data_IF_647210283279
#
_entry.id   IF_647210283279
#
_cell.length_a   1.000
_cell.length_b   1.000
_cell.length_c   1.000
_cell.angle_alpha   90.00
_cell.angle_beta   90.00
_cell.angle_gamma   90.00
#
_symmetry.space_group_name_H-M   'P 1'
#
loop_
_entity.id
_entity.type
_entity.pdbx_description
1 polymer ?
#
# COMPACT_ATOMS: atom_id res chain seq x y z
N UNK A 1 25.19 -60.30 -1.24
CA UNK A 1 26.45 -60.56 -1.91
C UNK A 1 27.00 -59.64 -2.79
N UNK A 2 28.31 -59.22 -2.40
CA UNK A 2 29.57 -59.82 -2.88
C UNK A 2 29.54 -59.88 -4.73
N UNK A 3 30.28 -59.37 -5.24
CA UNK A 3 31.90 -58.26 -4.83
C UNK A 3 32.13 -57.73 -5.98
N UNK A 4 32.23 -55.91 -6.09
CA UNK A 4 33.38 -55.49 -5.96
C UNK A 4 34.55 -56.05 -6.73
N UNK A 5 35.19 -55.11 -7.54
CA UNK A 5 36.82 -54.85 -8.02
C UNK A 5 36.53 -53.92 -9.40
N UNK A 6 36.93 -52.56 -9.46
CA UNK A 6 38.52 -52.20 -9.25
C UNK A 6 39.67 -52.26 -11.11
N UNK A 7 39.79 -51.52 -10.85
CA UNK A 7 40.29 -49.87 -10.87
C UNK A 7 40.42 -49.17 -11.64
N UNK A 8 41.39 -47.70 -12.48
CA UNK A 8 42.57 -47.46 -11.73
C UNK A 8 42.49 -45.76 -12.42
N UNK A 9 43.22 -45.01 -11.99
CA UNK A 9 44.01 -44.27 -10.80
C UNK A 9 44.18 -43.50 -10.44
N UNK A 10 44.69 -42.23 -11.38
CA UNK A 10 45.11 -41.15 -10.17
C UNK A 10 45.29 -39.87 -11.55
N UNK A 11 45.85 -38.48 -11.08
CA UNK A 11 46.03 -37.70 -9.75
C UNK A 11 45.98 -36.64 -10.61
N UNK A 12 45.71 -35.29 -9.11
CA UNK A 12 46.24 -33.87 -8.93
C UNK A 12 45.67 -33.12 -10.26
N UNK A 13 45.15 -31.59 -9.48
CA UNK A 13 45.13 -30.73 -10.58
C UNK A 13 44.38 -29.58 -10.38
N UNK A 14 45.28 -28.18 -9.58
CA UNK A 14 44.66 -27.03 -9.11
C UNK A 14 44.05 -26.01 -9.75
N UNK A 15 42.87 -24.87 -9.33
CA UNK A 15 42.50 -23.91 -10.01
C UNK A 15 43.08 -23.15 -11.53
N UNK A 16 42.50 -23.29 -12.15
CA UNK A 16 42.57 -21.91 -13.25
C UNK A 16 41.26 -21.62 -13.51
N UNK A 17 40.29 -20.04 -13.53
CA UNK A 17 39.42 -19.46 -14.02
C UNK A 17 40.17 -19.57 -15.75
N UNK A 18 39.15 -19.72 -16.22
CA UNK A 18 39.14 -19.55 -17.52
C UNK A 18 37.74 -18.25 -18.38
N UNK A 19 38.19 -17.61 -18.70
CA UNK A 19 37.13 -16.23 -18.73
C UNK A 19 36.93 -16.38 -20.08
N UNK A 20 36.31 -17.39 -20.91
CA UNK A 20 36.13 -17.13 -22.38
C UNK A 20 34.78 -15.75 -22.76
N UNK A 21 35.43 -14.42 -22.69
CA UNK A 21 34.83 -13.64 -23.03
C UNK A 21 34.49 -13.91 -24.85
N UNK A 22 33.14 -13.54 -25.39
CA UNK A 22 32.65 -14.07 -26.53
C UNK A 22 31.42 -12.89 -27.02
N UNK A 23 30.91 -11.96 -26.88
CA UNK A 23 29.67 -11.31 -27.50
C UNK A 23 30.44 -10.49 -28.40
N UNK A 24 29.48 -10.61 -29.52
CA UNK A 24 29.96 -10.13 -30.78
C UNK A 24 29.07 -8.92 -31.07
N UNK A 25 30.02 -7.38 -31.05
CA UNK A 25 28.91 -6.29 -31.41
C UNK A 25 29.17 -5.62 -32.61
N UNK A 26 28.63 -5.81 -34.03
CA UNK A 26 28.81 -5.41 -35.06
C UNK A 26 28.31 -3.67 -35.42
N UNK A 27 29.35 -3.31 -35.39
CA UNK A 27 28.84 -1.72 -35.76
C UNK A 27 28.81 -1.54 -37.36
N UNK A 28 27.33 -0.15 -37.31
CA UNK A 28 28.12 0.78 -37.88
C UNK A 28 26.59 2.14 -37.80
N UNK A 29 27.34 3.69 -37.85
CA UNK A 29 27.01 5.08 -37.48
C UNK A 29 26.13 5.50 -38.71
N UNK A 30 25.37 6.35 -37.61
CA UNK A 30 25.25 7.82 -38.02
C UNK A 30 24.24 8.36 -36.61
N UNK A 31 23.94 9.67 -36.15
CA UNK A 31 25.27 10.95 -36.31
C UNK A 31 24.47 12.23 -35.17
N UNK A 32 25.22 13.16 -35.03
CA UNK A 32 25.21 14.21 -33.84
C UNK A 32 24.41 13.54 -32.72
N UNK A 33 24.89 14.65 -31.26
CA UNK A 33 25.91 15.39 -31.39
C UNK A 33 25.71 16.17 -30.12
N UNK A 34 26.65 16.42 -29.11
CA UNK A 34 27.05 16.96 -27.90
C UNK A 34 26.56 15.85 -26.72
N UNK A 35 27.22 15.78 -25.98
CA UNK A 35 28.16 16.23 -24.59
C UNK A 35 27.48 17.14 -23.51
N UNK A 36 27.33 17.22 -22.76
CA UNK A 36 28.73 16.11 -21.67
C UNK A 36 28.27 15.14 -20.98
N UNK A 37 28.96 14.39 -20.66
CA UNK A 37 29.36 12.71 -20.01
C UNK A 37 30.27 12.59 -19.14
N UNK A 38 30.71 13.25 -18.40
CA UNK A 38 32.29 13.20 -17.83
C UNK A 38 31.67 12.42 -16.33
N UNK A 39 32.79 11.14 -16.94
CA UNK A 39 33.20 10.17 -15.88
C UNK A 39 33.88 9.06 -16.89
N UNK A 40 35.38 9.12 -17.02
CA UNK A 40 35.99 7.91 -17.47
C UNK A 40 36.42 7.04 -16.10
N UNK A 41 36.21 5.85 -16.80
CA UNK A 41 36.39 4.74 -15.79
C UNK A 41 37.81 4.85 -15.33
N UNK A 42 38.49 4.16 -13.90
CA UNK A 42 39.49 3.44 -12.94
C UNK A 42 38.82 2.41 -12.76
N UNK A 43 39.48 0.86 -12.29
CA UNK A 43 39.19 0.27 -12.01
C UNK A 43 39.86 0.26 -10.53
N UNK A 44 39.65 -0.13 -8.99
CA UNK A 44 40.51 -0.18 -8.27
C UNK A 44 39.88 -1.18 -6.88
N UNK A 45 40.63 -2.45 -6.60
CA UNK A 45 39.62 -2.60 -5.92
C UNK A 45 38.87 -2.95 -4.61
N UNK A 46 38.12 -2.58 -3.86
CA UNK A 46 37.17 -2.61 -2.68
C UNK A 46 35.88 -2.69 -2.60
N UNK A 47 36.00 -3.12 -1.29
CA UNK A 47 34.17 -2.79 -1.02
C UNK A 47 33.49 -1.88 -1.34
N UNK A 48 32.49 -1.73 -1.53
CA UNK A 48 31.14 -0.91 -1.83
C UNK A 48 29.95 -0.87 -2.59
N UNK A 49 29.07 -1.43 -2.13
CA UNK A 49 27.85 -1.89 -2.36
C UNK A 49 27.45 -0.07 -2.89
N UNK A 50 27.00 -0.20 -3.59
CA UNK A 50 26.47 0.84 -4.40
C UNK A 50 24.56 1.15 -3.17
N UNK A 51 25.03 1.44 -2.18
CA UNK A 51 24.36 2.01 -1.08
C UNK A 51 23.50 3.33 -2.15
N UNK A 52 23.17 3.67 -3.59
CA UNK A 52 21.75 4.12 -3.35
C UNK A 52 20.69 4.66 -2.64
N UNK A 53 21.61 5.51 -1.49
CA UNK A 53 20.59 5.92 -0.70
C UNK A 53 20.04 7.23 -1.62
N UNK A 54 18.35 6.74 -1.90
CA UNK A 54 17.78 7.00 -2.47
C UNK A 54 17.21 8.66 -1.71
N UNK A 55 17.52 9.50 -1.49
CA UNK A 55 16.87 10.68 -0.58
C UNK A 55 15.25 10.28 -0.87
N UNK A 56 14.42 10.05 0.11
CA UNK A 56 13.46 9.54 0.11
C UNK A 56 12.91 11.50 0.07
N UNK A 57 12.26 12.11 -0.83
CA UNK A 57 11.70 13.32 -0.65
C UNK A 57 11.05 13.35 0.30
N UNK A 58 11.31 14.72 1.37
CA UNK A 58 10.64 14.56 3.09
C UNK A 58 9.30 14.88 2.27
N UNK A 59 8.57 13.43 3.32
CA UNK A 59 6.95 12.92 3.22
C UNK A 59 6.27 14.44 3.66
N UNK A 60 5.63 14.50 2.74
CA UNK A 60 5.00 16.51 3.16
C UNK A 60 3.80 15.61 3.78
N UNK A 61 3.68 15.82 4.96
CA UNK A 61 2.27 15.32 5.83
C UNK A 61 1.96 16.74 6.35
N UNK A 62 0.35 17.04 6.43
CA UNK A 62 -0.30 18.60 7.07
C UNK A 62 -0.45 17.70 8.62
N UNK A 63 -0.49 18.36 9.24
CA UNK A 63 -0.83 17.86 10.97
C UNK A 63 -1.93 16.88 11.02
N UNK A 64 -2.72 16.75 10.01
CA UNK A 64 -4.10 15.69 10.43
C UNK A 64 -4.17 14.42 9.88
N UNK A 65 -2.78 14.69 8.83
CA UNK A 65 -2.34 13.70 8.21
C UNK A 65 -1.15 12.81 9.44
N UNK A 66 -0.29 13.40 9.31
CA UNK A 66 0.46 13.16 10.97
C UNK A 66 0.06 12.73 12.42
N UNK A 67 -0.99 13.45 12.40
CA UNK A 67 -1.68 12.79 14.07
C UNK A 67 -2.32 11.30 13.77
N UNK A 68 -3.03 10.89 12.47
CA UNK A 68 -3.42 9.96 12.28
C UNK A 68 -2.44 8.78 11.97
N UNK A 69 -1.24 9.23 11.13
CA UNK A 69 -0.25 8.03 11.55
C UNK A 69 0.54 8.02 12.47
N UNK A 70 0.66 8.48 13.07
CA UNK A 70 0.97 8.71 14.66
C UNK A 70 0.12 7.57 15.37
N UNK A 71 -0.95 7.71 15.13
CA UNK A 71 -2.01 6.68 16.08
C UNK A 71 -2.25 5.23 15.48
N UNK A 72 -2.25 5.24 13.62
CA UNK A 72 -1.66 3.81 13.52
C UNK A 72 -0.48 3.36 13.78
N UNK A 73 0.50 4.24 13.95
CA UNK A 73 2.08 3.59 14.54
C UNK A 73 1.75 2.75 16.14
N UNK A 74 0.51 2.91 16.53
CA UNK A 74 0.17 2.46 17.82
C UNK A 74 -0.22 1.63 18.18
N UNK A 75 -1.74 1.23 17.12
CA UNK A 75 -2.43 0.60 16.92
C UNK A 75 -1.82 -1.08 15.61
N UNK A 76 -1.71 -0.49 14.76
CA UNK A 76 -0.99 -1.43 13.53
C UNK A 76 -2.29 -0.97 12.96
N UNK A 77 -3.63 -1.09 13.25
CA UNK A 77 -4.56 -1.45 12.48
C UNK A 77 -5.43 0.16 12.68
N UNK A 78 -6.68 0.06 12.08
CA UNK A 78 -7.92 1.07 12.35
C UNK A 78 -9.01 -0.04 11.35
N UNK A 79 -10.21 0.38 12.45
CA UNK A 79 -11.24 -0.16 11.43
C UNK A 79 -11.98 0.72 10.34
N UNK A 80 -12.56 0.06 9.48
CA UNK A 80 -12.97 1.04 8.58
C UNK A 80 -14.21 0.00 7.86
N UNK A 81 -15.14 1.51 7.12
CA UNK A 81 -16.18 0.11 6.20
C UNK A 81 -16.40 1.23 5.11
N UNK A 82 -16.80 0.67 4.10
CA UNK A 82 -17.35 0.76 3.10
C UNK A 82 -18.80 1.29 3.45
N UNK A 83 -19.67 2.67 3.08
CA UNK A 83 -21.34 2.61 3.22
C UNK A 83 -21.20 2.32 1.67
N UNK A 84 -22.29 1.64 1.21
CA UNK A 84 -22.99 0.93 0.18
C UNK A 84 -24.17 0.98 0.04
N UNK A 85 -24.82 1.85 -0.95
CA UNK A 85 -26.19 1.64 -1.47
C UNK A 85 -26.16 0.66 -2.37
N UNK A 86 -27.86 -0.01 -2.16
CA UNK A 86 -27.98 -1.42 -3.13
C UNK A 86 -29.13 -1.25 -3.26
N UNK A 87 -29.97 -2.29 -4.77
CA UNK A 87 -31.14 -2.54 -4.83
C UNK A 87 -31.23 -3.93 -4.29
N UNK A 88 -32.55 -4.12 -3.92
CA UNK A 88 -33.21 -5.18 -3.27
C UNK A 88 -33.78 -6.15 -4.64
N UNK A 89 -33.88 -5.97 -5.81
CA UNK A 89 -34.66 -5.99 -6.66
C UNK A 89 -33.61 -6.03 -8.01
N UNK A 90 -32.33 -5.67 -8.25
CA UNK A 90 -31.94 -4.86 -9.12
C UNK A 90 -30.10 -5.71 -8.92
N UNK A 91 -29.01 -6.59 -10.05
CA UNK A 91 -28.14 -6.45 -9.45
C UNK A 91 -27.16 -4.86 -9.91
N UNK A 92 -27.48 -3.81 -8.55
CA UNK A 92 -27.08 -2.91 -8.74
C UNK A 92 -26.32 -2.62 -7.19
N UNK A 93 -25.12 -1.84 -7.21
CA UNK A 93 -24.28 -1.82 -6.07
C UNK A 93 -23.54 -0.70 -5.87
N UNK A 94 -23.62 0.77 -5.40
CA UNK A 94 -22.14 1.70 -5.53
C UNK A 94 -21.98 1.68 -3.90
N UNK A 95 -20.56 2.25 -3.96
CA UNK A 95 -19.62 2.94 -3.21
C UNK A 95 -20.57 4.54 -2.66
N UNK A 96 -20.81 4.91 -1.48
CA UNK A 96 -21.25 6.33 -1.50
C UNK A 96 -20.42 6.89 -0.61
N UNK A 97 -19.62 6.00 0.41
CA UNK A 97 -18.55 6.43 1.28
C UNK A 97 -17.61 5.33 1.46
N UNK A 98 -16.20 6.12 0.91
CA UNK A 98 -15.17 4.89 1.53
C UNK A 98 -13.70 5.66 1.67
N UNK A 99 -12.88 5.48 2.71
CA UNK A 99 -13.00 4.55 4.13
C UNK A 99 -14.07 5.66 5.04
N UNK A 100 -14.92 5.10 5.54
CA UNK A 100 -15.86 5.16 6.61
C UNK A 100 -15.20 4.92 7.78
N UNK A 101 -14.31 5.31 8.79
CA UNK A 101 -13.62 5.56 9.61
C UNK A 101 -15.02 6.06 11.17
N UNK A 102 -15.13 5.14 11.71
CA UNK A 102 -16.01 5.97 13.38
C UNK A 102 -15.96 5.42 14.25
N UNK A 103 -15.57 6.46 15.35
CA UNK A 103 -14.73 6.54 16.75
C UNK A 103 -15.89 6.76 17.56
N UNK A 104 -16.79 7.31 17.59
CA UNK A 104 -17.79 7.78 18.48
C UNK A 104 -19.00 7.80 17.47
N UNK A 105 -20.16 7.11 18.15
CA UNK A 105 -21.92 7.25 17.76
C UNK A 105 -22.26 8.64 17.10
N UNK A 106 -21.78 9.64 18.02
CA UNK A 106 -21.92 10.77 17.71
C UNK A 106 -21.55 11.73 16.52
N UNK A 107 -19.92 10.49 15.51
CA UNK A 107 -19.12 10.76 14.54
C UNK A 107 -20.59 11.59 13.49
N UNK A 108 -20.34 12.84 13.12
CA UNK A 108 -21.18 13.31 11.66
C UNK A 108 -20.62 12.75 10.46
N UNK A 109 -21.45 13.16 9.41
CA UNK A 109 -21.57 12.24 8.18
C UNK A 109 -20.22 13.15 8.01
N UNK A 110 -19.72 14.25 7.73
CA UNK A 110 -18.74 15.62 7.44
C UNK A 110 -17.30 14.81 8.45
N UNK A 111 -17.47 15.10 9.79
CA UNK A 111 -16.44 14.32 10.46
C UNK A 111 -15.99 12.88 10.40
N UNK A 112 -16.81 12.00 9.49
CA UNK A 112 -15.94 11.01 8.95
C UNK A 112 -15.80 11.05 7.46
N UNK A 113 -16.07 11.90 6.43
CA UNK A 113 -15.53 12.53 5.04
C UNK A 113 -14.01 12.93 5.55
N UNK A 114 -13.89 13.68 6.76
CA UNK A 114 -12.50 14.55 6.88
C UNK A 114 -11.86 13.26 6.75
N UNK A 115 -11.83 12.58 8.28
CA UNK A 115 -11.12 11.38 7.88
C UNK A 115 -11.03 10.66 6.91
N UNK A 116 -11.88 10.21 6.06
CA UNK A 116 -12.20 9.76 4.81
C UNK A 116 -10.47 10.46 3.79
N UNK A 117 -11.12 11.32 3.89
CA UNK A 117 -9.70 12.33 3.31
C UNK A 117 -8.54 12.41 3.50
N UNK A 118 -8.23 12.17 4.82
CA UNK A 118 -6.71 12.18 5.43
C UNK A 118 -6.58 10.94 5.10
N UNK A 119 -7.18 9.50 5.38
CA UNK A 119 -6.94 7.99 4.92
C UNK A 119 -6.57 7.73 4.01
N UNK A 120 -6.96 8.38 2.65
CA UNK A 120 -6.95 8.24 1.00
C UNK A 120 -5.64 8.72 1.08
N UNK A 121 -5.36 10.04 1.48
CA UNK A 121 -3.90 10.75 1.12
C UNK A 121 -2.97 9.91 1.96
N UNK A 122 -2.66 9.24 2.71
CA UNK A 122 -1.93 8.56 3.66
C UNK A 122 -1.45 7.52 2.80
N UNK A 123 -2.47 6.76 2.22
CA UNK A 123 -3.01 5.28 1.37
C UNK A 123 -1.91 6.19 -0.05
N UNK A 124 -2.80 7.13 -0.79
CA UNK A 124 -1.59 7.58 -2.01
C UNK A 124 -0.47 7.80 -1.92
N UNK A 125 0.51 8.26 -0.50
CA UNK A 125 1.61 8.18 -0.27
C UNK A 125 2.23 7.07 0.06
N UNK A 126 1.51 5.71 0.03
CA UNK A 126 1.49 4.47 0.63
C UNK A 126 2.30 4.32 1.87
N UNK A 127 1.82 4.96 2.69
CA UNK A 127 1.87 4.96 4.16
C UNK A 127 1.09 4.15 5.12
N UNK A 128 -0.46 4.01 4.20
CA UNK A 128 -1.36 2.85 4.92
C UNK A 128 -2.06 1.97 3.74
N UNK A 129 -2.61 0.72 3.91
CA UNK A 129 -3.16 0.24 2.82
C UNK A 129 -4.48 0.15 3.32
N UNK A 130 -5.48 0.49 2.31
CA UNK A 130 -6.99 0.17 3.12
C UNK A 130 -7.59 -1.32 2.68
N UNK A 131 -7.94 -2.00 2.98
CA UNK A 131 -8.85 -3.33 2.57
C UNK A 131 -9.69 -3.59 3.06
N UNK A 132 -10.94 -4.50 2.43
CA UNK A 132 -12.29 -4.57 2.53
C UNK A 132 -12.86 -5.47 2.53
N UNK A 133 -11.90 -6.59 2.32
CA UNK A 133 -12.33 -8.16 2.30
C UNK A 133 -11.59 -8.78 3.50
N UNK A 134 -10.84 -8.09 4.18
CA UNK A 134 -10.19 -8.49 5.59
C UNK A 134 -10.84 -7.24 7.02
N UNK A 135 -11.33 -7.30 7.47
CA UNK A 135 -11.94 -6.81 9.16
C UNK A 135 -11.40 -7.25 10.19
N UNK A 136 -11.26 -6.29 11.32
CA UNK A 136 -10.23 -6.63 12.20
C UNK A 136 -11.33 -7.63 13.23
N UNK A 137 -10.48 -8.91 13.01
CA UNK A 137 -11.32 -9.83 14.08
C UNK A 137 -11.51 -8.99 15.45
N UNK A 138 -12.65 -10.12 16.35
CA UNK A 138 -13.17 -9.49 17.52
C UNK A 138 -13.38 -7.51 17.45
N UNK A 139 -13.28 -7.25 16.65
CA UNK A 139 -13.86 -5.62 16.62
C UNK A 139 -15.26 -5.50 16.66
N UNK A 140 -16.02 -4.12 17.27
CA UNK A 140 -17.34 -4.52 16.78
C UNK A 140 -17.36 -3.24 16.03
N UNK A 141 -18.11 -3.99 14.54
CA UNK A 141 -18.63 -2.68 13.84
C UNK A 141 -19.69 -2.60 14.34
N UNK A 142 -20.66 -2.90 14.98
CA UNK A 142 -22.04 -2.36 15.05
C UNK A 142 -22.09 -0.71 15.49
N UNK A 143 -21.09 -0.44 16.01
CA UNK A 143 -20.62 1.20 15.97
C UNK A 143 -20.55 2.43 14.93
N UNK A 144 -20.22 1.37 13.45
CA UNK A 144 -20.19 2.18 12.40
C UNK A 144 -21.91 2.23 12.02
N UNK A 145 -22.99 1.30 12.42
CA UNK A 145 -24.03 1.21 11.70
C UNK A 145 -24.63 2.05 12.79
N UNK A 146 -24.63 2.01 13.82
CA UNK A 146 -25.08 2.87 14.70
C UNK A 146 -24.72 4.12 15.10
N UNK A 147 -23.49 4.95 14.41
CA UNK A 147 -23.32 6.45 14.01
C UNK A 147 -24.47 7.23 13.37
N UNK A 148 -24.33 8.21 13.77
CA UNK A 148 -25.03 9.50 13.11
C UNK A 148 -24.80 9.28 11.72
N UNK A 149 -23.47 9.46 11.69
CA UNK A 149 -23.02 9.41 9.97
C UNK A 149 -23.71 8.62 9.55
N UNK A 150 -23.65 7.06 9.54
CA UNK A 150 -24.50 5.87 9.14
C UNK A 150 -25.80 6.24 9.02
N UNK A 151 -26.74 6.56 10.23
CA UNK A 151 -27.96 6.87 10.39
C UNK A 151 -28.60 7.78 9.63
N UNK A 152 -27.50 8.70 9.11
CA UNK A 152 -27.98 10.31 7.70
C UNK A 152 -28.09 9.44 6.63
N UNK A 153 -26.78 8.73 6.59
CA UNK A 153 -27.06 8.18 5.07
C UNK A 153 -27.82 6.63 4.97
N UNK A 154 -28.46 6.10 5.87
CA UNK A 154 -29.57 5.13 5.57
C UNK A 154 -30.81 6.28 5.25
N UNK A 155 -30.76 7.27 5.95
CA UNK A 155 -32.24 8.02 5.83
C UNK A 155 -31.98 8.72 4.29
N UNK A 156 -30.88 9.43 3.83
CA UNK A 156 -30.55 9.65 2.71
C UNK A 156 -31.14 8.40 1.49
N UNK A 157 -30.80 6.95 1.96
CA UNK A 157 -31.00 5.92 1.19
C UNK A 157 -32.99 5.66 0.89
N UNK A 158 -33.46 5.93 2.10
CA UNK A 158 -34.82 5.99 2.44
C UNK A 158 -35.21 7.02 1.49
N UNK A 159 -34.91 8.66 1.16
CA UNK A 159 -35.45 8.92 1.06
C UNK A 159 -35.57 9.10 -0.74
N UNK A 160 -33.65 8.31 -1.06
CA UNK A 160 -33.93 8.34 -2.11
C UNK A 160 -35.13 7.10 -2.76
N UNK A 161 -35.33 6.35 -1.91
CA UNK A 161 -36.78 5.07 -2.43
C UNK A 161 -37.55 5.27 -2.91
N UNK A 162 -37.93 6.75 -2.12
CA UNK A 162 -39.30 8.19 -2.73
C UNK A 162 -39.05 8.56 -4.28
N UNK A 163 -37.99 8.42 -4.41
CA UNK A 163 -37.55 9.42 -6.24
C UNK A 163 -38.46 8.59 -7.53
N UNK A 164 -38.64 8.65 -8.45
CA UNK A 164 -38.97 8.64 -9.26
C UNK A 164 -37.48 7.91 -10.48
N UNK A 165 -38.21 6.69 -10.73
CA UNK A 165 -36.15 6.10 -11.06
C UNK A 165 -35.37 6.10 -10.40
N UNK A 166 -35.32 5.94 -9.13
CA UNK A 166 -34.43 5.50 -8.59
C UNK A 166 -34.17 4.12 -7.87
N UNK A 167 -33.43 3.96 -8.68
CA UNK A 167 -33.27 2.13 -8.52
C UNK A 167 -32.74 1.29 -7.35
N UNK A 168 -32.06 2.01 -6.17
CA UNK A 168 -31.30 1.40 -5.03
C UNK A 168 -32.01 2.09 -3.83
N UNK A 169 -32.25 1.32 -2.90
CA UNK A 169 -33.23 1.17 -1.88
C UNK A 169 -32.46 0.56 -0.48
N UNK A 170 -31.49 0.29 -0.18
CA UNK A 170 -31.21 -0.80 0.83
C UNK A 170 -29.90 -0.18 1.46
N UNK A 171 -29.65 0.02 2.36
CA UNK A 171 -28.42 0.41 2.90
C UNK A 171 -27.38 -0.42 3.68
N UNK A 172 -26.68 -0.48 3.03
CA UNK A 172 -25.06 -1.80 3.90
C UNK A 172 -24.37 -0.70 4.19
N UNK A 173 -23.38 -1.46 4.68
CA UNK A 173 -21.79 -1.76 5.11
C UNK A 173 -20.77 -2.78 4.49
N UNK A 174 -19.96 -2.61 4.26
CA UNK A 174 -18.23 -3.22 3.93
C UNK A 174 -17.71 -2.96 4.94
N UNK A 175 -17.54 -4.28 5.36
CA UNK A 175 -16.32 -4.37 7.03
C UNK A 175 -14.86 -4.45 6.55
N UNK A 176 -14.02 -3.46 6.81
CA UNK A 176 -12.48 -3.93 6.62
C UNK A 176 -11.58 -2.85 7.59
N UNK A 177 -10.77 -3.35 7.83
CA UNK A 177 -9.37 -2.70 7.81
C UNK A 177 -8.13 -1.35 7.21
N UNK A 178 -8.04 -0.24 8.18
CA UNK A 178 -6.63 0.31 7.19
C UNK A 178 -5.90 0.14 8.09
N UNK A 179 -4.45 -0.22 7.48
CA UNK A 179 -3.29 -0.90 8.27
C UNK A 179 -2.23 0.04 7.88
N UNK A 180 -1.06 0.11 8.62
CA UNK A 180 0.06 1.27 8.50
C UNK A 180 1.25 0.17 7.48
N UNK A 181 1.51 0.42 6.79
CA UNK A 181 2.85 -0.34 6.28
C UNK A 181 4.36 0.06 6.36
N UNK A 182 5.44 -0.62 5.96
CA UNK A 182 6.46 -0.43 6.65
C UNK A 182 7.39 1.10 6.22
N UNK A 183 6.84 1.86 5.26
CA UNK A 183 6.77 3.05 4.53
C UNK A 183 6.33 4.22 5.76
N UNK A 184 5.08 3.35 6.65
CA UNK A 184 4.18 4.79 7.41
C UNK A 184 5.06 4.08 8.79
N UNK A 185 5.62 3.22 9.04
CA UNK A 185 5.96 2.99 10.10
C UNK A 185 7.79 3.81 10.23
N UNK A 186 8.50 3.71 9.11
CA UNK A 186 9.67 4.68 9.43
C UNK A 186 9.31 5.76 8.98
N UNK A 187 8.17 6.45 8.62
CA UNK A 187 7.81 7.59 8.56
C UNK A 187 7.66 8.36 9.79
N UNK A 188 6.37 7.67 10.50
CA UNK A 188 6.02 7.52 12.09
C UNK A 188 7.53 7.46 13.32
N UNK A 189 8.11 6.87 13.00
CA UNK A 189 9.19 6.75 13.78
C UNK A 189 10.27 7.60 13.45
N UNK A 190 10.59 8.48 12.27
CA UNK A 190 11.49 9.38 11.97
C UNK A 190 10.91 10.79 12.49
N UNK A 191 9.72 10.99 12.93
CA UNK A 191 9.16 12.02 14.04
C UNK A 191 8.86 11.95 15.06
N UNK A 192 9.06 10.81 15.62
CA UNK A 192 9.70 10.76 16.98
C UNK A 192 10.66 10.65 17.62
N UNK A 193 11.80 11.46 16.54
CA UNK A 193 13.41 12.35 17.06
C UNK A 193 13.34 13.18 17.09
N UNK A 194 12.12 14.18 17.56
CA UNK A 194 12.10 15.37 17.92
C UNK A 194 11.47 15.67 18.83
#
# INVERSE_FOLDING_TARGET
MHKIHQTHHHNDGQQRHGCGGGCHCHQRPESHQQSEGCCSSKQGAGQEGCCHSHKQEPLNLNKAELMMLLDLAQYIYLPISRFIISSSTEEASFVALAPASVNSRDDSLETVKERAGILINLEKKGLISLDYDIPIEGYDYDLHISSAAYLYFEETVREGKEKPNFICDTANIEKGSAAITELGIRAADSIKVF
#
